data_IF_401962247949
#
_entry.id   IF_401962247949
#
_cell.length_a   1.000
_cell.length_b   1.000
_cell.length_c   1.000
_cell.angle_alpha   90.00
_cell.angle_beta   90.00
_cell.angle_gamma   90.00
#
_symmetry.space_group_name_H-M   'P 1'
#
loop_
_entity.id
_entity.type
_entity.pdbx_description
1 polymer ?
#
# COMPACT_ATOMS: atom_id res chain seq x y z
N UNK A 1 -17.33 -18.56 17.22
CA UNK A 1 -17.25 -19.84 15.81
C UNK A 1 -18.24 -19.86 14.93
N UNK A 2 -18.60 -20.71 14.15
CA UNK A 2 -19.05 -21.11 13.25
C UNK A 2 -20.75 -21.23 13.81
N UNK A 3 -21.52 -21.46 12.96
CA UNK A 3 -22.82 -21.90 13.66
C UNK A 3 -23.06 -23.28 13.47
N UNK A 4 -23.78 -24.03 14.73
CA UNK A 4 -24.10 -25.49 14.47
C UNK A 4 -25.59 -25.63 13.97
N UNK A 5 -25.95 -26.59 14.00
CA UNK A 5 -27.11 -27.05 12.91
C UNK A 5 -28.38 -26.15 14.22
N UNK A 6 -28.32 -27.08 15.74
CA UNK A 6 -29.60 -26.68 16.26
C UNK A 6 -29.22 -24.70 16.21
N UNK A 7 -28.21 -23.86 16.03
CA UNK A 7 -28.52 -22.53 16.12
C UNK A 7 -28.63 -22.20 14.76
N UNK A 8 -28.85 -23.10 14.13
CA UNK A 8 -29.46 -22.76 12.38
C UNK A 8 -31.22 -22.80 12.66
N UNK A 9 -31.25 -24.04 13.30
CA UNK A 9 -32.44 -23.96 13.95
C UNK A 9 -33.34 -22.73 14.34
N UNK A 10 -32.43 -22.33 15.73
CA UNK A 10 -33.06 -21.30 16.23
C UNK A 10 -33.13 -20.18 15.01
N UNK A 11 -32.04 -19.55 14.48
CA UNK A 11 -32.48 -18.36 13.22
C UNK A 11 -33.08 -18.84 12.44
N UNK A 12 -33.69 -19.70 12.25
CA UNK A 12 -34.53 -19.97 10.84
C UNK A 12 -35.70 -19.79 11.59
N UNK A 13 -36.39 -20.52 12.92
CA UNK A 13 -37.56 -20.64 13.62
C UNK A 13 -38.15 -18.77 13.90
N UNK A 14 -37.07 -18.14 14.36
CA UNK A 14 -37.06 -16.54 14.07
C UNK A 14 -37.69 -16.31 13.31
N UNK A 15 -36.67 -16.07 12.23
CA UNK A 15 -36.77 -15.15 10.72
C UNK A 15 -37.96 -14.82 10.04
N UNK A 16 -39.01 -16.41 10.17
CA UNK A 16 -40.00 -16.69 9.31
C UNK A 16 -39.77 -16.72 8.07
N UNK A 17 -38.81 -16.92 7.28
CA UNK A 17 -38.58 -16.42 5.94
C UNK A 17 -39.34 -16.82 4.80
N UNK A 18 -40.35 -17.59 4.83
CA UNK A 18 -41.75 -17.79 3.58
C UNK A 18 -42.39 -16.60 3.45
N UNK A 19 -42.66 -16.48 2.22
CA UNK A 19 -43.44 -15.01 2.45
C UNK A 19 -42.74 -13.77 2.10
N UNK A 20 -41.29 -13.54 2.72
CA UNK A 20 -40.98 -12.65 2.54
C UNK A 20 -39.85 -12.53 0.93
N UNK A 21 -39.89 -11.14 0.11
CA UNK A 21 -39.28 -10.54 -0.58
C UNK A 21 -38.22 -10.02 -0.95
N UNK A 22 -37.28 -10.68 -2.01
CA UNK A 22 -35.83 -9.90 -1.53
C UNK A 22 -35.66 -8.60 -2.71
N UNK A 23 -35.45 -7.82 -1.88
CA UNK A 23 -35.63 -6.27 -2.38
C UNK A 23 -34.31 -6.20 -3.02
N UNK A 24 -33.15 -6.41 -2.24
CA UNK A 24 -31.93 -6.02 -2.72
C UNK A 24 -30.72 -7.30 -2.45
N UNK A 25 -29.82 -7.00 -3.37
CA UNK A 25 -28.60 -8.56 -2.98
C UNK A 25 -27.28 -7.59 -2.79
N UNK A 26 -26.71 -7.65 -2.27
CA UNK A 26 -25.50 -6.95 -1.87
C UNK A 26 -24.36 -8.34 -1.44
N UNK A 27 -22.95 -7.80 -2.37
CA UNK A 27 -21.88 -8.29 -1.32
C UNK A 27 -20.69 -7.81 -1.22
N UNK A 28 -20.61 -7.37 -0.11
CA UNK A 28 -19.67 -6.51 0.66
C UNK A 28 -18.27 -6.65 0.33
N UNK A 29 -17.89 -7.79 0.49
CA UNK A 29 -16.36 -8.52 0.66
C UNK A 29 -16.69 -9.48 -0.76
N UNK A 30 -15.86 -10.77 -0.46
CA UNK A 30 -15.14 -12.00 -0.96
C UNK A 30 -15.96 -13.11 -0.50
N UNK A 31 -16.36 -12.89 0.42
CA UNK A 31 -16.73 -13.86 1.78
C UNK A 31 -18.30 -13.60 2.21
N UNK A 32 -18.99 -12.43 1.71
CA UNK A 32 -20.11 -11.87 2.72
C UNK A 32 -21.38 -11.80 1.37
N UNK A 33 -22.58 -12.70 1.85
CA UNK A 33 -23.76 -12.06 0.62
C UNK A 33 -24.75 -11.42 1.72
N UNK A 34 -25.76 -10.42 1.50
CA UNK A 34 -26.85 -9.95 2.33
C UNK A 34 -27.72 -10.00 1.22
N UNK A 35 -28.85 -10.35 1.89
CA UNK A 35 -30.13 -10.01 1.15
C UNK A 35 -31.04 -9.48 2.09
N UNK A 36 -31.55 -7.85 1.62
CA UNK A 36 -31.63 -7.15 2.17
C UNK A 36 -33.89 -8.08 1.80
N UNK A 37 -34.24 -8.67 3.07
CA UNK A 37 -35.83 -9.21 2.72
C UNK A 37 -36.76 -7.96 3.12
N UNK A 38 -38.00 -8.07 2.61
CA UNK A 38 -38.99 -7.57 2.84
C UNK A 38 -40.27 -8.42 3.01
N UNK A 39 -41.27 -8.28 4.51
CA UNK A 39 -42.63 -8.38 4.76
C UNK A 39 -42.89 -7.63 5.30
N UNK A 40 -44.43 -7.99 5.10
CA UNK A 40 -45.60 -6.62 5.19
C UNK A 40 -45.49 -6.15 6.74
N UNK A 41 -45.02 -4.84 6.66
CA UNK A 41 -44.67 -4.14 8.32
C UNK A 41 -43.18 -4.21 8.25
N UNK A 42 -42.32 -5.24 7.78
CA UNK A 42 -40.50 -5.11 8.37
C UNK A 42 -39.73 -5.20 6.78
N UNK A 43 -38.80 -4.64 6.95
CA UNK A 43 -37.47 -5.02 5.99
C UNK A 43 -36.92 -5.14 6.76
N UNK A 44 -35.60 -6.08 6.68
CA UNK A 44 -34.61 -6.98 7.75
C UNK A 44 -33.27 -7.47 6.39
N UNK A 45 -32.02 -7.16 7.08
CA UNK A 45 -30.97 -8.07 6.12
C UNK A 45 -30.69 -9.54 6.88
N UNK A 46 -30.89 -10.44 5.75
CA UNK A 46 -29.89 -11.50 5.93
C UNK A 46 -28.82 -11.55 5.38
N UNK A 47 -28.16 -11.84 6.47
CA UNK A 47 -26.28 -11.60 6.54
C UNK A 47 -25.98 -13.25 6.27
N UNK A 48 -24.97 -13.76 5.35
CA UNK A 48 -24.99 -14.96 5.19
C UNK A 48 -23.18 -15.14 4.96
N UNK A 49 -22.45 -15.63 5.74
CA UNK A 49 -20.92 -15.36 6.04
C UNK A 49 -20.23 -16.51 5.67
N UNK A 50 -19.28 -16.68 5.06
CA UNK A 50 -18.44 -17.68 4.50
C UNK A 50 -16.89 -17.80 5.18
N UNK A 51 -17.00 -16.68 5.88
CA UNK A 51 -15.66 -16.27 6.59
C UNK A 51 -15.57 -17.60 7.65
N UNK A 52 -14.12 -18.14 7.35
CA UNK A 52 -13.14 -19.53 8.40
C UNK A 52 -13.68 -18.94 9.78
N UNK A 53 -14.40 -20.36 10.29
CA UNK A 53 -13.95 -20.03 11.90
C UNK A 53 -15.38 -19.08 12.26
N UNK A 54 -16.41 -18.92 11.42
CA UNK A 54 -17.33 -17.77 11.63
C UNK A 54 -18.62 -17.92 10.50
N UNK A 55 -18.64 -19.13 9.68
CA UNK A 55 -19.42 -19.19 8.78
C UNK A 55 -20.89 -19.70 9.36
N UNK A 56 -21.97 -18.76 9.21
CA UNK A 56 -23.15 -18.00 9.74
C UNK A 56 -24.25 -17.49 8.45
N UNK A 57 -25.59 -18.27 8.73
CA UNK A 57 -26.78 -16.94 8.34
C UNK A 57 -27.42 -16.33 9.37
N UNK A 58 -27.30 -15.12 9.93
CA UNK A 58 -28.59 -15.19 10.48
C UNK A 58 -29.23 -13.78 9.66
N UNK A 59 -30.19 -12.75 10.67
CA UNK A 59 -30.19 -11.04 10.47
C UNK A 59 -29.28 -10.40 11.48
N UNK A 60 -28.97 -9.53 10.21
CA UNK A 60 -28.26 -8.39 10.93
C UNK A 60 -28.87 -6.85 11.06
N UNK A 61 -28.24 -6.11 12.06
CA UNK A 61 -27.99 -4.86 11.84
C UNK A 61 -27.04 -4.57 11.54
N UNK A 62 -26.02 -5.19 12.15
CA UNK A 62 -24.74 -4.67 11.40
C UNK A 62 -24.09 -4.49 9.93
N UNK A 63 -24.74 -4.03 8.87
CA UNK A 63 -24.78 -4.48 7.71
C UNK A 63 -23.23 -4.00 7.22
N UNK A 64 -22.52 -5.01 7.02
CA UNK A 64 -20.92 -4.67 6.52
C UNK A 64 -21.06 -3.56 5.14
N UNK A 65 -19.70 -2.87 5.33
CA UNK A 65 -19.78 -1.76 4.40
C UNK A 65 -19.43 -2.24 3.36
N UNK A 66 -19.72 -1.59 1.83
CA UNK A 66 -19.54 -2.03 0.68
C UNK A 66 -17.78 -2.25 0.00
N UNK A 67 -17.25 -2.51 0.60
CA UNK A 67 -15.30 -2.41 0.29
C UNK A 67 -15.76 -2.93 -1.28
N UNK A 68 -16.14 -3.60 -1.90
CA UNK A 68 -15.81 -4.13 -3.49
C UNK A 68 -16.72 -3.49 -4.17
N UNK A 69 -16.60 -3.46 -5.42
CA UNK A 69 -17.71 -2.96 -6.79
C UNK A 69 -18.80 -4.21 -6.45
N UNK A 70 -19.62 -4.23 -7.63
CA UNK A 70 -20.73 -5.33 -7.67
C UNK A 70 -19.87 -6.77 -8.53
N UNK A 71 -19.74 -7.39 -7.59
CA UNK A 71 -19.53 -8.88 -7.87
C UNK A 71 -20.50 -9.67 -9.04
N UNK A 72 -19.56 -10.47 -9.62
CA UNK A 72 -20.17 -11.49 -10.37
C UNK A 72 -21.46 -12.26 -10.19
N UNK A 73 -21.30 -13.04 -8.89
CA UNK A 73 -22.30 -13.57 -8.15
C UNK A 73 -23.24 -12.76 -8.08
N UNK A 74 -23.05 -12.24 -7.24
CA UNK A 74 -24.33 -10.90 -6.67
C UNK A 74 -25.02 -10.27 -8.12
N UNK A 75 -24.10 -10.00 -9.20
CA UNK A 75 -25.44 -9.64 -10.45
C UNK A 75 -26.01 -10.83 -10.73
N UNK A 76 -25.75 -11.69 -11.02
CA UNK A 76 -26.25 -13.40 -11.10
C UNK A 76 -27.48 -13.51 -10.96
N UNK A 77 -27.74 -13.07 -9.35
CA UNK A 77 -28.60 -13.51 -7.94
C UNK A 77 -29.24 -11.75 -8.49
N UNK A 78 -29.11 -10.77 -9.02
CA UNK A 78 -29.79 -9.85 -8.83
C UNK A 78 -30.21 -10.02 -10.58
N UNK A 79 -30.24 -11.10 -11.70
CA UNK A 79 -30.91 -10.84 -12.44
C UNK A 79 -31.65 -12.35 -12.54
N UNK A 80 -31.52 -12.98 -11.60
CA UNK A 80 -32.37 -14.11 -11.36
C UNK A 80 -33.14 -14.02 -10.62
N UNK A 81 -33.03 -13.56 -8.79
CA UNK A 81 -33.96 -13.74 -7.75
C UNK A 81 -34.41 -12.42 -7.41
N UNK A 82 -33.62 -11.20 -7.51
CA UNK A 82 -34.19 -10.28 -7.08
C UNK A 82 -35.30 -9.19 -7.27
N UNK A 83 -36.27 -9.30 -6.51
CA UNK A 83 -37.71 -8.85 -6.72
C UNK A 83 -38.71 -10.42 -6.08
N UNK A 84 -37.74 -11.49 -6.74
CA UNK A 84 -38.43 -13.17 -5.70
C UNK A 84 -39.12 -12.80 -4.76
N UNK A 85 -39.93 -13.67 -4.20
CA UNK A 85 -40.90 -14.00 -3.21
C UNK A 85 -39.79 -15.70 -2.92
N UNK A 86 -39.45 -15.55 -1.54
CA UNK A 86 -39.45 -17.28 -0.99
C UNK A 86 -40.50 -17.71 -0.71
N UNK A 87 -40.89 -19.02 -1.10
CA UNK A 87 -41.63 -20.12 -1.17
C UNK A 87 -41.66 -20.70 -0.12
N UNK A 88 -40.26 -21.21 -0.12
CA UNK A 88 -40.01 -22.43 1.32
C UNK A 88 -38.77 -22.08 2.10
N UNK A 89 -38.29 -22.76 2.86
CA UNK A 89 -37.19 -22.93 3.60
C UNK A 89 -37.01 -24.29 4.09
N UNK A 90 -35.92 -24.91 4.18
CA UNK A 90 -35.26 -26.49 3.74
C UNK A 90 -33.99 -26.28 4.87
N UNK A 91 -33.82 -26.63 6.51
CA UNK A 91 -32.78 -27.07 6.98
C UNK A 91 -32.57 -28.35 6.81
N UNK A 92 -31.58 -28.95 6.26
CA UNK A 92 -31.41 -30.10 5.09
C UNK A 92 -30.93 -31.02 6.48
N UNK A 93 -31.34 -31.98 6.64
CA UNK A 93 -31.04 -33.48 7.35
C UNK A 93 -30.16 -32.81 8.56
N UNK A 94 -30.96 -31.91 9.31
CA UNK A 94 -29.93 -31.18 10.72
C UNK A 94 -28.49 -31.32 10.35
N UNK A 95 -28.39 -30.70 9.52
CA UNK A 95 -27.11 -30.28 8.76
C UNK A 95 -26.65 -28.68 8.79
N UNK A 96 -25.55 -28.16 8.49
CA UNK A 96 -25.32 -26.45 8.65
C UNK A 96 -25.62 -27.06 6.65
N UNK A 97 -27.30 -26.91 6.18
CA UNK A 97 -27.03 -27.06 5.06
C UNK A 97 -28.76 -26.60 4.99
N UNK A 98 -28.66 -24.75 4.49
CA UNK A 98 -30.24 -24.77 4.23
C UNK A 98 -30.26 -24.07 2.94
N UNK A 99 -31.72 -24.81 2.54
CA UNK A 99 -32.22 -23.91 1.05
C UNK A 99 -32.92 -23.39 1.47
N UNK A 100 -33.19 -22.04 -0.07
CA UNK A 100 -34.01 -21.19 -0.07
C UNK A 100 -34.60 -21.59 -1.61
N UNK A 101 -36.55 -22.18 -1.68
CA UNK A 101 -36.89 -22.09 -2.96
C UNK A 101 -37.63 -20.52 -2.88
N UNK A 102 -37.08 -20.05 -3.71
CA UNK A 102 -37.41 -18.76 -4.71
C UNK A 102 -38.31 -18.35 -6.02
N UNK A 103 -39.08 -17.58 -6.12
CA UNK A 103 -40.00 -17.90 -7.17
C UNK A 103 -39.86 -16.25 -7.71
N UNK A 104 -39.64 -16.56 -8.99
CA UNK A 104 -39.52 -14.64 -9.56
C UNK A 104 -39.90 -14.63 -11.00
N UNK A 105 -40.60 -13.75 -11.36
CA UNK A 105 -41.68 -13.75 -12.93
C UNK A 105 -41.68 -15.09 -12.73
N UNK A 106 -42.98 -16.11 -12.17
CA UNK A 106 -42.67 -17.62 -12.63
C UNK A 106 -41.89 -18.77 -12.83
N UNK A 107 -40.54 -17.98 -12.82
CA UNK A 107 -39.18 -19.36 -12.24
C UNK A 107 -39.08 -19.46 -11.26
N UNK A 108 -39.09 -20.86 -10.88
CA UNK A 108 -38.25 -21.38 -9.46
C UNK A 108 -36.93 -21.68 -9.72
N UNK A 109 -36.03 -20.84 -8.76
CA UNK A 109 -34.90 -21.17 -8.27
C UNK A 109 -34.52 -21.91 -6.69
N UNK A 110 -34.05 -22.45 -6.22
CA UNK A 110 -33.15 -22.69 -5.07
C UNK A 110 -31.51 -22.29 -5.06
N UNK A 111 -31.51 -21.70 -3.77
CA UNK A 111 -30.72 -20.97 -3.27
C UNK A 111 -29.89 -21.69 -1.95
N UNK A 112 -28.74 -22.30 -2.15
CA UNK A 112 -28.60 -23.23 -1.31
C UNK A 112 -26.84 -22.93 -0.23
N UNK A 113 -26.80 -22.96 0.82
CA UNK A 113 -26.38 -22.18 1.51
C UNK A 113 -25.54 -23.43 2.56
N UNK A 114 -23.78 -23.73 1.70
CA UNK A 114 -23.35 -24.90 2.58
C UNK A 114 -22.64 -23.92 3.99
N UNK A 115 -22.87 -24.08 5.14
CA UNK A 115 -22.48 -23.37 6.51
C UNK A 115 -21.32 -24.28 6.94
N UNK A 116 -20.28 -24.72 6.85
CA UNK A 116 -19.38 -25.53 7.26
C UNK A 116 -17.98 -25.80 6.27
N UNK A 117 -16.92 -25.66 7.39
CA UNK A 117 -15.08 -25.64 6.93
C UNK A 117 -14.66 -26.50 5.68
N UNK A 118 -14.05 -25.62 5.11
CA UNK A 118 -13.66 -25.77 3.78
C UNK A 118 -14.19 -25.96 2.53
N UNK A 119 -15.48 -26.64 2.67
CA UNK A 119 -16.70 -26.48 1.85
C UNK A 119 -17.94 -25.75 1.74
N UNK A 120 -17.66 -24.79 2.39
CA UNK A 120 -18.61 -23.60 2.64
C UNK A 120 -18.84 -22.99 1.64
N UNK A 121 -19.98 -22.49 0.94
CA UNK A 121 -20.49 -22.32 -0.40
C UNK A 121 -21.78 -21.50 -0.55
N UNK A 122 -21.87 -20.77 -1.24
CA UNK A 122 -23.47 -20.37 -1.60
C UNK A 122 -23.85 -21.07 -3.47
N UNK A 123 -24.91 -21.38 -3.62
CA UNK A 123 -24.94 -21.79 -4.74
C UNK A 123 -26.79 -21.50 -5.37
N UNK A 124 -26.75 -21.05 -6.41
CA UNK A 124 -27.68 -21.24 -7.10
C UNK A 124 -28.49 -21.86 -7.89
N UNK A 125 -28.99 -22.52 -8.00
CA UNK A 125 -29.84 -23.92 -9.05
C UNK A 125 -31.19 -23.44 -9.12
N UNK A 126 -31.19 -24.04 -10.54
CA UNK A 126 -32.86 -24.51 -11.47
C UNK A 126 -33.62 -25.82 -10.19
N UNK A 127 -34.97 -25.72 -10.18
CA UNK A 127 -35.80 -27.03 -9.59
C UNK A 127 -35.25 -28.54 -9.55
N UNK A 128 -34.08 -28.67 -10.63
CA UNK A 128 -33.37 -29.80 -10.71
C UNK A 128 -32.45 -30.13 -10.46
N UNK A 129 -31.67 -29.15 -9.66
CA UNK A 129 -30.32 -29.27 -8.86
C UNK A 129 -29.14 -28.84 -9.88
N UNK A 130 -29.34 -28.25 -11.28
CA UNK A 130 -28.34 -27.80 -12.16
C UNK A 130 -27.69 -26.37 -11.50
N UNK A 131 -26.73 -26.63 -11.14
CA UNK A 131 -26.67 -25.32 -10.72
C UNK A 131 -26.20 -23.72 -11.60
N UNK A 132 -26.89 -22.97 -11.67
CA UNK A 132 -26.40 -21.55 -12.38
C UNK A 132 -25.19 -21.46 -12.14
N UNK A 133 -25.28 -20.86 -10.76
CA UNK A 133 -23.64 -20.23 -10.33
C UNK A 133 -23.45 -20.55 -9.09
N UNK A 134 -22.25 -20.57 -8.84
CA UNK A 134 -21.57 -20.64 -7.18
C UNK A 134 -21.18 -19.45 -6.91
N UNK A 135 -21.07 -18.98 -5.53
CA UNK A 135 -20.28 -17.92 -4.62
C UNK A 135 -18.79 -18.43 -5.31
N UNK A 136 -18.30 -19.08 -4.37
CA UNK A 136 -17.38 -20.31 -4.62
C UNK A 136 -17.22 -20.81 -5.71
N UNK A 137 -16.49 -20.69 -7.14
CA UNK A 137 -16.54 -21.22 -7.98
C UNK A 137 -15.11 -22.46 -7.67
N UNK A 138 -15.80 -24.03 -7.55
CA UNK A 138 -14.74 -24.77 -7.88
C UNK A 138 -15.09 -25.99 -8.87
N UNK A 139 -14.69 -25.99 -10.09
CA UNK A 139 -15.42 -27.38 -10.81
C UNK A 139 -14.43 -28.43 -10.60
N UNK A 140 -13.50 -28.29 -9.87
CA UNK A 140 -12.97 -29.70 -9.58
C UNK A 140 -13.62 -30.72 -8.55
N UNK A 141 -14.39 -29.84 -7.25
CA UNK A 141 -15.08 -30.34 -6.64
C UNK A 141 -16.74 -30.56 -6.88
N UNK A 142 -17.05 -30.15 -8.51
CA UNK A 142 -18.55 -30.16 -9.16
C UNK A 142 -19.36 -28.22 -8.68
N UNK A 143 -18.79 -27.65 -8.56
CA UNK A 143 -19.55 -26.53 -7.90
C UNK A 143 -19.63 -25.43 -9.14
N UNK A 144 -19.72 -25.66 -10.48
CA UNK A 144 -19.40 -24.96 -11.10
C UNK A 144 -20.73 -24.39 -12.19
N UNK A 145 -21.17 -23.32 -12.30
CA UNK A 145 -21.99 -23.67 -13.66
C UNK A 145 -22.32 -25.03 -15.03
N UNK A 146 -23.58 -25.38 -14.75
CA UNK A 146 -24.00 -26.52 -15.52
C UNK A 146 -23.74 -27.85 -15.09
N UNK A 147 -23.39 -27.51 -13.37
CA UNK A 147 -22.53 -28.85 -13.14
C UNK A 147 -23.86 -29.30 -12.03
N UNK A 148 -24.54 -31.02 -11.98
CA UNK A 148 -25.58 -31.19 -10.99
C UNK A 148 -24.75 -31.09 -9.38
N UNK A 149 -25.67 -29.96 -8.16
CA UNK A 149 -25.76 -30.12 -7.24
C UNK A 149 -25.57 -31.78 -6.72
N UNK A 150 -24.89 -32.15 -6.43
CA UNK A 150 -24.96 -33.41 -5.13
C UNK A 150 -24.53 -32.21 -3.41
N UNK A 151 -25.90 -33.00 -2.80
CA UNK A 151 -25.48 -33.25 -1.23
C UNK A 151 -24.90 -34.19 -0.48
N UNK A 152 -24.31 -34.02 0.26
CA UNK A 152 -23.47 -34.98 1.32
C UNK A 152 -24.69 -35.81 1.85
N UNK A 153 -24.33 -37.35 1.82
CA UNK A 153 -25.36 -38.00 2.69
C UNK A 153 -25.71 -38.07 4.17
N UNK A 154 -26.69 -38.28 4.89
CA UNK A 154 -27.36 -38.04 6.12
C UNK A 154 -25.91 -38.24 6.95
N UNK A 155 -25.18 -37.87 7.56
CA UNK A 155 -23.67 -38.53 8.70
C UNK A 155 -24.35 -38.88 10.04
N UNK A 156 -25.24 -40.10 9.51
CA UNK A 156 -26.21 -40.80 10.88
C UNK A 156 -27.06 -39.78 11.29
N UNK A 157 -27.31 -40.61 13.14
CA UNK A 157 -28.43 -39.57 13.68
C UNK A 157 -28.13 -38.10 14.38
N UNK A 158 -28.35 -37.42 13.86
CA UNK A 158 -28.13 -35.84 14.60
C UNK A 158 -28.32 -35.93 16.30
N UNK A 159 -27.10 -35.71 16.52
CA UNK A 159 -26.86 -36.11 18.29
C UNK A 159 -27.03 -34.65 18.91
N UNK A 160 -27.86 -34.17 19.50
CA UNK A 160 -28.11 -33.12 20.45
C UNK A 160 -27.15 -32.38 21.36
N UNK A 161 -26.70 -33.69 21.55
CA UNK A 161 -25.61 -33.27 22.85
C UNK A 161 -24.30 -32.64 22.61
N UNK A 162 -24.08 -32.72 21.35
CA UNK A 162 -22.68 -33.02 20.72
C UNK A 162 -22.81 -31.47 19.93
N UNK A 163 -24.17 -30.95 19.17
CA UNK A 163 -23.86 -29.36 19.65
C UNK A 163 -24.80 -28.56 20.03
N UNK A 164 -24.58 -28.36 20.91
CA UNK A 164 -25.47 -27.80 22.03
C UNK A 164 -25.36 -26.09 21.64
N UNK A 165 -26.65 -25.28 21.63
CA UNK A 165 -26.97 -23.96 21.20
C UNK A 165 -26.04 -23.62 22.63
N UNK A 166 -25.39 -22.51 22.10
CA UNK A 166 -24.54 -21.74 23.00
C UNK A 166 -25.30 -20.84 24.11
N UNK A 167 -24.65 -20.80 25.17
CA UNK A 167 -25.23 -19.57 25.94
C UNK A 167 -25.22 -18.41 25.57
N UNK A 168 -26.17 -17.82 24.40
CA UNK A 168 -26.01 -16.39 24.57
C UNK A 168 -26.26 -15.44 25.51
N UNK A 169 -26.51 -14.10 25.21
CA UNK A 169 -27.56 -13.73 26.03
C UNK A 169 -28.76 -13.48 25.31
N UNK A 170 -28.99 -14.98 25.40
CA UNK A 170 -30.66 -15.41 25.32
C UNK A 170 -31.11 -15.58 26.08
N UNK A 171 -32.17 -14.75 26.54
CA UNK A 171 -32.70 -15.07 27.82
C UNK A 171 -34.42 -15.32 27.05
N UNK A 172 -34.36 -17.08 27.37
CA UNK A 172 -35.72 -17.67 26.79
C UNK A 172 -37.34 -17.31 26.74
N UNK A 173 -37.18 -15.39 27.46
CA UNK A 173 -38.63 -14.97 27.36
C UNK A 173 -38.78 -14.35 26.21
N UNK A 174 -37.41 -13.51 25.38
CA UNK A 174 -37.67 -12.57 24.04
C UNK A 174 -37.10 -12.86 23.10
N UNK A 175 -37.04 -14.82 22.64
CA UNK A 175 -36.80 -15.32 21.40
C UNK A 175 -35.71 -14.59 19.94
N UNK A 176 -34.80 -13.74 20.85
CA UNK A 176 -33.88 -12.73 20.21
C UNK A 176 -32.55 -13.62 19.69
N UNK A 177 -32.60 -14.29 19.53
CA UNK A 177 -30.93 -15.58 19.00
C UNK A 177 -30.78 -14.65 18.20
N UNK A 178 -31.44 -14.30 16.96
CA UNK A 178 -29.99 -13.24 15.83
C UNK A 178 -29.72 -12.18 16.49
N UNK A 179 -30.04 -11.60 16.75
CA UNK A 179 -29.59 -10.13 18.16
C UNK A 179 -28.34 -10.66 18.81
N UNK A 180 -28.75 -11.52 19.28
CA UNK A 180 -27.73 -12.28 20.21
C UNK A 180 -26.46 -12.32 19.23
N UNK A 181 -26.18 -13.22 18.20
CA UNK A 181 -25.44 -13.61 17.58
C UNK A 181 -24.80 -12.68 16.55
N UNK A 182 -25.87 -11.52 16.38
CA UNK A 182 -25.23 -10.55 15.32
C UNK A 182 -24.36 -9.46 15.91
N UNK A 183 -24.62 -9.85 17.49
CA UNK A 183 -23.93 -8.51 18.17
C UNK A 183 -22.09 -9.38 18.71
N UNK A 184 -22.58 -10.28 19.11
CA UNK A 184 -21.32 -11.53 19.50
C UNK A 184 -20.67 -11.54 18.32
N UNK A 185 -21.10 -12.08 16.86
CA UNK A 185 -20.28 -11.85 15.96
C UNK A 185 -19.19 -10.72 15.19
N UNK A 186 -20.21 -9.45 15.40
CA UNK A 186 -20.02 -7.84 15.28
C UNK A 186 -18.85 -7.45 16.06
N UNK A 187 -19.03 -7.63 17.91
CA UNK A 187 -17.99 -7.61 18.76
C UNK A 187 -16.49 -8.32 18.49
N UNK A 188 -16.99 -9.45 17.81
CA UNK A 188 -15.75 -10.35 17.76
C UNK A 188 -14.89 -9.82 16.38
N UNK A 189 -15.38 -9.68 15.66
CA UNK A 189 -14.64 -8.93 14.27
C UNK A 189 -14.35 -7.77 14.24
N UNK A 190 -14.76 -6.32 15.39
CA UNK A 190 -14.23 -5.17 14.98
C UNK A 190 -13.12 -5.44 16.20
N UNK A 191 -13.21 -6.63 17.03
CA UNK A 191 -11.81 -6.73 18.16
C UNK A 191 -10.96 -7.29 17.01
N UNK A 192 -11.26 -8.18 16.13
CA UNK A 192 -9.84 -8.75 15.64
C UNK A 192 -9.54 -7.30 14.23
N UNK A 193 -10.35 -7.02 13.56
CA UNK A 193 -9.75 -5.77 12.64
C UNK A 193 -9.20 -5.11 13.45
N UNK A 194 -9.45 -4.70 14.80
CA UNK A 194 -8.29 -3.59 15.48
C UNK A 194 -7.11 -4.26 15.79
N UNK A 195 -6.88 -5.47 16.50
CA UNK A 195 -5.45 -6.41 16.24
C UNK A 195 -4.93 -5.98 15.45
N UNK A 196 -5.85 -6.37 13.74
CA UNK A 196 -4.57 -6.44 12.51
C UNK A 196 -4.51 -5.00 12.40
N UNK A 197 -5.07 -3.86 12.71
CA UNK A 197 -4.75 -2.43 12.45
C UNK A 197 -3.80 -2.43 13.29
N UNK A 198 -3.78 -2.75 14.04
CA UNK A 198 -3.00 -2.11 15.54
C UNK A 198 -1.69 -3.18 15.40
N UNK A 199 -1.60 -4.62 14.72
CA UNK A 199 0.06 -5.17 14.29
C UNK A 199 0.16 -4.62 13.05
N UNK A 200 -0.43 -4.20 12.19
CA UNK A 200 0.38 -3.52 10.79
C UNK A 200 0.52 -1.98 11.07
N UNK A 201 -0.12 -1.07 11.61
CA UNK A 201 0.64 0.03 11.79
C UNK A 201 1.59 0.16 12.84
N UNK A 202 1.81 -0.53 13.57
CA UNK A 202 2.92 -0.66 15.07
C UNK A 202 4.24 -1.11 13.88
N UNK A 203 3.80 -2.61 13.39
CA UNK A 203 4.83 -2.84 12.15
C UNK A 203 5.80 -1.74 11.42
N UNK A 204 4.84 -1.19 10.87
CA UNK A 204 4.90 -0.14 10.09
C UNK A 204 6.38 0.97 10.89
N UNK A 205 5.65 1.05 12.00
CA UNK A 205 6.48 2.40 12.42
C UNK A 205 7.50 2.06 13.32
N UNK A 206 7.70 0.76 13.72
CA UNK A 206 8.75 -0.23 14.24
C UNK A 206 9.81 -0.56 13.49
N UNK A 207 9.28 -0.55 12.33
CA UNK A 207 10.54 -0.47 10.80
C UNK A 207 11.11 0.40 10.55
N UNK A 208 9.82 1.51 10.55
CA UNK A 208 10.65 3.18 10.48
C UNK A 208 11.31 3.54 11.39
N UNK A 209 11.36 3.27 12.95
CA UNK A 209 12.00 3.30 13.83
C UNK A 209 13.65 2.64 13.57
N UNK A 210 13.55 1.50 13.37
CA UNK A 210 14.93 0.96 13.32
C UNK A 210 15.78 1.12 12.00
N UNK A 211 14.90 1.72 11.13
CA UNK A 211 15.96 2.30 10.07
C UNK A 211 16.41 3.64 10.46
N UNK A 212 15.78 4.91 11.76
CA UNK A 212 16.14 6.12 11.73
C UNK A 212 17.13 5.70 13.38
N UNK A 213 17.18 4.79 14.05
CA UNK A 213 18.17 4.08 14.27
C UNK A 213 19.50 3.58 14.33
N UNK A 214 19.35 3.31 13.19
CA UNK A 214 20.53 2.83 11.98
C UNK A 214 21.13 3.96 11.84
N UNK A 215 20.04 4.65 10.67
CA UNK A 215 21.11 6.35 10.45
C UNK A 215 21.48 7.11 11.84
N UNK A 216 20.94 7.26 12.44
CA UNK A 216 21.49 7.82 13.90
C UNK A 216 22.69 7.39 14.30
N UNK A 217 23.07 5.62 14.79
CA UNK A 217 24.22 5.26 14.59
C UNK A 217 25.34 5.44 14.01
N UNK A 218 24.93 5.17 12.58
CA UNK A 218 26.27 5.90 11.23
C UNK A 218 26.70 7.18 11.44
N UNK A 219 25.58 8.18 11.57
CA UNK A 219 25.87 9.53 11.96
C UNK A 219 26.61 9.63 13.07
N UNK A 220 26.16 8.91 14.34
CA UNK A 220 27.38 9.36 15.13
C UNK A 220 28.50 8.74 15.17
N UNK A 221 28.57 7.88 14.94
CA UNK A 221 29.94 7.37 14.29
C UNK A 221 31.08 8.39 13.69
N UNK A 222 30.41 9.02 11.93
CA UNK A 222 30.69 9.82 11.66
C UNK A 222 31.31 11.80 12.22
N UNK A 223 30.17 11.61 13.42
CA UNK A 223 30.33 12.81 14.15
C UNK A 223 31.56 12.43 15.20
N UNK A 224 32.17 11.60 14.89
CA UNK A 224 33.20 11.04 16.75
C UNK A 224 34.18 10.85 15.60
N UNK A 225 34.57 11.09 14.26
CA UNK A 225 35.00 10.58 13.62
C UNK A 225 35.70 12.23 12.73
N UNK A 226 35.50 13.40 13.43
CA UNK A 226 35.36 14.47 13.17
C UNK A 226 36.18 15.44 13.74
N UNK A 227 37.46 14.55 14.56
CA UNK A 227 38.54 14.77 15.71
C UNK A 227 39.47 15.77 15.05
N UNK A 228 39.61 15.83 13.30
CA UNK A 228 40.88 16.18 12.97
C UNK A 228 40.53 17.96 12.80
N UNK A 229 39.72 18.82 12.73
CA UNK A 229 38.90 19.97 12.92
C UNK A 229 40.13 21.06 13.64
N UNK A 230 40.57 20.81 14.84
CA UNK A 230 41.34 21.19 15.68
C UNK A 230 42.84 21.05 15.24
N UNK A 231 42.96 20.05 14.77
CA UNK A 231 44.60 19.27 14.39
C UNK A 231 45.26 20.37 13.20
N UNK A 232 44.21 20.43 12.34
CA UNK A 232 44.14 21.35 11.17
C UNK A 232 44.26 22.85 11.25
N UNK A 233 43.35 23.17 12.49
CA UNK A 233 43.94 24.41 12.57
C UNK A 233 45.22 24.83 12.93
N UNK A 234 45.44 23.84 14.32
CA UNK A 234 46.93 23.67 15.09
C UNK A 234 48.26 23.73 14.23
N UNK A 235 47.84 22.92 12.97
CA UNK A 235 49.15 22.97 12.00
C UNK A 235 49.08 23.98 11.28
N UNK A 236 48.02 24.75 10.31
CA UNK A 236 48.20 25.72 9.50
C UNK A 236 48.90 26.74 11.08
N UNK A 237 48.49 26.97 12.00
CA UNK A 237 49.04 28.15 12.98
C UNK A 237 50.48 28.19 12.95
N UNK A 238 50.58 27.01 13.35
CA UNK A 238 52.21 26.40 14.06
C UNK A 238 53.09 26.39 12.35
N UNK A 239 52.82 26.53 11.68
CA UNK A 239 53.44 26.47 10.19
C UNK A 239 53.22 27.94 9.72
N UNK A 240 52.80 29.08 9.92
CA UNK A 240 52.71 30.51 9.95
C UNK A 240 53.61 31.16 10.62
N UNK A 241 53.47 30.50 11.95
CA UNK A 241 54.32 30.96 13.20
C UNK A 241 55.73 30.68 12.75
N UNK A 242 55.95 29.56 12.37
CA UNK A 242 57.56 29.08 12.33
C UNK A 242 58.29 29.36 10.89
N UNK A 243 56.91 29.63 10.24
CA UNK A 243 57.54 30.35 9.01
C UNK A 243 59.15 30.87 8.22
N UNK A 244 59.48 31.83 9.33
CA UNK A 244 60.79 32.82 9.32
C UNK A 244 62.08 31.67 9.60
N UNK A 245 61.95 30.03 10.25
CA UNK A 245 62.77 29.38 10.34
C UNK A 245 62.94 28.24 9.91
N UNK A 246 61.51 28.17 9.02
CA UNK A 246 61.40 26.79 8.06
C UNK A 246 62.14 26.91 6.24
N UNK A 247 63.12 26.21 6.08
CA UNK A 247 63.26 26.33 4.52
C UNK A 247 62.56 25.07 3.66
N UNK A 248 61.88 25.45 2.78
CA UNK A 248 60.81 24.40 2.31
C UNK A 248 62.13 23.64 1.46
N UNK A 249 61.88 21.92 1.85
CA UNK A 249 62.49 21.49 1.34
C UNK A 249 61.45 20.30 -0.07
N UNK A 250 62.31 18.97 -0.28
CA UNK A 250 61.15 18.02 -1.39
C UNK A 250 60.57 17.05 -0.23
N UNK A 251 60.92 17.69 1.12
CA UNK A 251 59.94 16.53 2.32
C UNK A 251 58.39 16.99 2.15
N UNK A 252 57.84 15.96 2.66
CA UNK A 252 56.31 15.64 2.70
C UNK A 252 55.57 15.96 3.88
N UNK A 253 56.90 16.33 5.04
CA UNK A 253 56.60 16.68 6.34
C UNK A 253 57.18 17.93 6.82
N UNK A 254 57.18 18.42 7.84
CA UNK A 254 58.01 19.35 8.37
C UNK A 254 57.75 19.62 9.84
N UNK A 255 59.00 19.17 10.59
CA UNK A 255 58.77 19.14 12.46
C UNK A 255 59.34 20.65 13.10
N UNK A 256 57.96 21.17 13.37
CA UNK A 256 57.61 22.24 14.23
C UNK A 256 57.66 22.09 15.68
N UNK A 257 58.29 22.33 16.63
CA UNK A 257 57.83 22.55 17.69
C UNK A 257 56.33 23.40 18.32
N UNK A 258 55.76 22.91 19.19
CA UNK A 258 54.58 23.23 19.60
C UNK A 258 54.61 24.29 20.62
N UNK A 259 53.22 25.08 21.43
CA UNK A 259 53.55 25.92 21.84
C UNK A 259 54.06 25.34 23.97
N UNK A 260 54.34 24.14 24.27
CA UNK A 260 54.88 23.48 25.15
C UNK A 260 56.12 22.70 24.62
N UNK A 261 56.98 22.86 23.45
CA UNK A 261 58.30 23.01 22.82
C UNK A 261 58.32 20.86 22.22
N UNK A 262 57.11 20.72 22.47
CA UNK A 262 56.86 19.59 21.76
C UNK A 262 56.99 19.21 20.17
N UNK A 263 57.73 18.72 19.52
CA UNK A 263 57.79 17.95 18.13
C UNK A 263 56.85 17.84 17.64
N UNK A 264 56.08 18.42 16.82
CA UNK A 264 54.47 17.90 16.21
C UNK A 264 55.42 18.09 14.58
N UNK A 265 55.14 16.44 14.24
CA UNK A 265 55.00 16.71 12.23
C UNK A 265 54.08 17.04 11.26
N UNK A 266 53.70 17.74 10.88
CA UNK A 266 52.96 18.58 10.08
C UNK A 266 52.76 18.22 8.56
N UNK A 267 52.02 17.64 7.84
CA UNK A 267 52.12 17.43 6.36
C UNK A 267 52.04 18.47 5.60
N UNK A 268 52.92 18.44 4.34
CA UNK A 268 52.99 19.94 3.84
C UNK A 268 52.90 19.17 2.10
N UNK A 269 52.52 19.95 1.21
CA UNK A 269 52.98 20.02 0.25
C UNK A 269 53.54 20.52 -0.58
N UNK A 270 55.09 19.75 -1.30
CA UNK A 270 56.62 20.38 -0.98
C UNK A 270 56.23 21.20 -2.29
N UNK A 271 54.86 21.18 -3.54
CA UNK A 271 54.91 21.85 -4.73
C UNK A 271 54.15 23.01 -4.00
N UNK A 272 53.68 23.57 -3.06
CA UNK A 272 53.06 25.03 -2.49
C UNK A 272 54.34 25.26 -1.24
N UNK A 273 54.26 26.54 -1.42
CA UNK A 273 54.93 27.62 -0.11
C UNK A 273 54.15 27.34 0.92
N UNK A 274 55.16 27.30 2.30
CA UNK A 274 54.10 27.46 3.58
C UNK A 274 53.29 28.69 3.81
N UNK A 275 53.06 29.20 3.34
CA UNK A 275 51.47 30.24 3.47
C UNK A 275 50.58 29.17 2.45
N UNK A 276 50.75 28.84 1.67
CA UNK A 276 49.48 27.84 0.51
C UNK A 276 49.22 26.61 1.20
N UNK A 277 50.07 25.66 1.54
CA UNK A 277 50.26 24.85 2.63
C UNK A 277 49.26 25.11 4.23
N UNK A 278 49.62 26.27 4.53
CA UNK A 278 48.54 26.98 5.60
C UNK A 278 47.28 26.89 5.21
N UNK A 279 47.06 27.61 4.45
CA UNK A 279 45.61 28.44 3.41
C UNK A 279 45.23 26.93 3.24
N UNK A 280 46.05 25.34 2.45
CA UNK A 280 45.37 24.36 2.31
C UNK A 280 44.88 23.61 3.90
N UNK A 281 45.52 23.74 5.19
CA UNK A 281 44.90 23.20 5.89
C UNK A 281 43.92 23.77 6.49
N UNK A 282 43.67 25.52 6.33
CA UNK A 282 42.68 26.27 7.21
C UNK A 282 41.71 25.78 6.32
N UNK A 283 41.69 25.65 5.06
CA UNK A 283 40.49 24.95 3.97
C UNK A 283 40.00 23.80 4.25
N UNK A 284 41.22 22.80 4.84
CA UNK A 284 40.56 21.25 5.15
C UNK A 284 39.89 21.48 6.26
N UNK A 285 40.03 22.44 7.34
CA UNK A 285 39.36 23.13 8.69
C UNK A 285 38.16 23.42 8.57
N UNK A 286 38.10 24.72 7.42
CA UNK A 286 36.71 24.94 7.41
C UNK A 286 35.43 23.69 6.70
N UNK A 287 36.46 23.06 5.47
CA UNK A 287 35.41 21.90 4.98
C UNK A 287 34.59 20.86 5.89
N UNK A 288 35.71 20.71 6.84
CA UNK A 288 35.15 19.23 7.72
C UNK A 288 34.73 20.11 8.80
N UNK A 289 34.35 21.33 9.50
CA UNK A 289 33.84 22.22 10.30
C UNK A 289 32.17 21.92 9.76
N UNK A 290 32.12 22.65 8.18
CA UNK A 290 31.17 22.70 7.75
C UNK A 290 30.48 21.09 7.31
N UNK A 291 31.32 19.80 7.35
CA UNK A 291 30.55 18.90 7.56
C UNK A 291 30.03 18.21 8.64
N UNK A 292 30.44 18.87 10.05
CA UNK A 292 30.52 18.57 11.21
C UNK A 292 29.16 19.12 11.75
N UNK A 293 28.96 20.50 11.17
CA UNK A 293 27.71 21.21 11.39
C UNK A 293 26.23 20.63 10.83
N UNK A 294 26.81 20.04 9.78
CA UNK A 294 25.88 19.62 8.43
C UNK A 294 25.08 18.18 9.11
N UNK A 295 26.23 17.48 9.73
CA UNK A 295 26.05 16.03 10.63
C UNK A 295 25.68 16.33 11.83
N UNK A 296 25.38 17.52 12.51
CA UNK A 296 24.94 17.70 14.15
C UNK A 296 23.03 18.05 13.74
N UNK A 297 23.43 19.06 12.92
CA UNK A 297 21.78 19.08 12.03
C UNK A 297 21.07 18.30 11.80
N UNK A 298 21.46 17.26 10.68
CA UNK A 298 21.23 15.81 10.39
C UNK A 298 20.89 14.98 11.87
N UNK A 299 21.37 15.04 12.64
CA UNK A 299 21.59 13.92 14.01
C UNK A 299 20.02 14.82 14.81
N UNK A 300 19.95 15.94 14.63
CA UNK A 300 18.98 16.09 15.36
C UNK A 300 17.56 16.22 14.72
N UNK A 301 17.52 16.54 13.32
CA UNK A 301 16.24 16.14 12.99
C UNK A 301 15.94 14.27 12.90
N UNK A 302 17.01 13.64 12.70
CA UNK A 302 16.95 12.79 12.86
C UNK A 302 16.56 11.99 14.17
N UNK A 303 16.62 12.52 15.61
CA UNK A 303 16.53 12.41 16.87
C UNK A 303 15.17 12.34 17.14
N UNK A 304 14.71 13.94 16.57
CA UNK A 304 13.14 14.24 16.88
C UNK A 304 12.16 13.31 16.18
N UNK A 305 12.33 13.03 14.90
CA UNK A 305 11.68 12.04 13.75
C UNK A 305 11.50 10.80 14.72
N UNK A 306 13.08 10.52 15.00
CA UNK A 306 12.70 9.21 16.17
C UNK A 306 11.47 8.70 16.92
N UNK A 307 11.97 10.55 18.28
CA UNK A 307 10.77 10.53 19.19
C UNK A 307 9.49 11.12 18.64
N UNK A 308 9.30 10.83 17.57
CA UNK A 308 7.97 11.26 17.13
C UNK A 308 7.19 9.90 16.93
N UNK A 309 8.42 9.04 15.92
CA UNK A 309 7.64 8.14 15.73
C UNK A 309 7.30 6.90 17.62
N UNK A 310 8.42 6.81 17.96
CA UNK A 310 8.49 5.92 18.98
C UNK A 310 7.00 7.06 19.84
N UNK A 311 6.76 8.01 20.13
CA UNK A 311 5.63 8.12 20.37
C UNK A 311 4.43 7.76 19.85
N UNK A 312 4.44 7.76 18.96
CA UNK A 312 3.27 6.99 18.18
C UNK A 312 3.04 5.99 18.12
N UNK A 313 3.94 4.89 18.35
CA UNK A 313 3.84 3.61 18.83
C UNK A 313 3.36 3.53 20.18
N UNK A 314 4.10 4.67 21.02
CA UNK A 314 2.85 3.84 21.93
C UNK A 314 1.82 4.81 22.25
N UNK A 315 1.20 6.07 21.64
CA UNK A 315 -0.45 6.21 21.25
C UNK A 315 -0.84 5.17 20.85
N UNK A 316 -0.91 4.14 20.04
CA UNK A 316 -0.76 3.04 19.30
C UNK A 316 -1.52 1.61 20.16
N UNK A 317 -0.70 1.82 20.99
CA UNK A 317 -0.61 0.53 22.26
C UNK A 317 -1.39 1.38 23.55
N UNK A 318 -1.23 2.70 23.90
CA UNK A 318 -1.94 2.90 25.10
C UNK A 318 -3.87 3.06 24.63
N UNK A 319 -4.27 3.26 23.24
CA UNK A 319 -5.43 3.88 22.57
C UNK A 319 -5.99 2.88 21.24
N UNK A 320 -5.55 1.68 21.02
CA UNK A 320 -5.92 1.22 19.67
C UNK A 320 -7.04 1.39 18.79
N UNK A 321 -8.04 1.72 20.01
CA UNK A 321 -9.38 2.04 19.85
C UNK A 321 -9.50 3.35 18.74
N UNK A 322 -8.59 3.98 18.59
CA UNK A 322 -8.44 5.35 17.55
C UNK A 322 -8.25 4.85 16.25
N UNK A 323 -7.74 3.96 16.35
CA UNK A 323 -7.62 3.16 15.26
C UNK A 323 -8.67 3.23 14.40
N UNK A 324 -9.64 2.32 14.80
CA UNK A 324 -11.13 2.08 14.39
C UNK A 324 -11.50 3.56 13.85
N UNK A 325 -11.53 4.18 15.01
CA UNK A 325 -12.19 5.49 14.83
C UNK A 325 -11.26 6.52 13.03
N UNK A 326 -10.13 6.53 13.57
CA UNK A 326 -9.56 7.46 12.19
C UNK A 326 -9.98 6.55 10.47
N UNK A 327 -10.10 4.95 10.84
CA UNK A 327 -10.34 4.59 9.91
C UNK A 327 -11.77 4.68 9.09
N UNK A 328 -12.65 4.50 10.49
CA UNK A 328 -14.57 5.27 10.01
C UNK A 328 -14.22 7.10 9.40
N UNK A 329 -13.37 7.51 10.22
CA UNK A 329 -13.29 9.12 9.57
C UNK A 329 -12.97 9.06 8.17
N UNK A 330 -11.91 8.25 8.21
CA UNK A 330 -11.33 7.79 6.66
C UNK A 330 -12.25 7.27 6.12
N UNK A 331 -13.17 6.78 6.44
CA UNK A 331 -14.21 5.91 5.61
C UNK A 331 -15.83 6.71 5.68
N UNK A 332 -16.12 7.68 6.04
CA UNK A 332 -17.04 8.76 5.72
C UNK A 332 -16.58 9.32 4.75
N UNK A 333 -15.53 9.20 4.32
CA UNK A 333 -14.66 9.94 3.09
C UNK A 333 -14.81 8.75 2.08
N UNK A 334 -15.47 8.01 1.48
CA UNK A 334 -15.08 7.60 0.36
C UNK A 334 -15.41 9.24 -0.58
N UNK A 335 -14.69 10.36 -0.49
CA UNK A 335 -13.64 10.80 -1.29
C UNK A 335 -12.82 9.70 -2.11
N UNK A 336 -13.01 9.58 -2.81
CA UNK A 336 -12.78 9.30 -3.95
C UNK A 336 -11.26 10.13 -4.23
N UNK A 337 -10.58 8.97 -2.83
CA UNK A 337 -9.04 9.44 -3.63
C UNK A 337 -9.14 9.36 -5.22
N UNK A 338 -9.26 9.70 -5.83
CA UNK A 338 -8.60 9.67 -7.27
C UNK A 338 -7.11 9.31 -6.40
N UNK A 339 -6.75 8.17 -6.72
CA UNK A 339 -5.18 7.92 -6.67
C UNK A 339 -4.60 9.50 -7.44
N UNK A 340 -4.13 10.23 -6.77
CA UNK A 340 -3.18 11.34 -7.30
C UNK A 340 -2.40 10.61 -8.61
N UNK A 341 -2.80 11.31 -9.94
CA UNK A 341 -1.81 10.48 -11.16
C UNK A 341 -0.43 10.61 -10.76
N UNK A 342 -0.34 8.76 -10.75
CA UNK A 342 1.11 8.39 -10.23
C UNK A 342 2.62 8.64 -10.42
N UNK A 343 3.10 9.38 -10.05
CA UNK A 343 4.44 10.48 -10.56
C UNK A 343 4.18 11.62 -9.93
N UNK A 344 5.37 12.36 -10.28
CA UNK A 344 5.64 14.00 -10.50
C UNK A 344 5.38 14.58 -11.83
N UNK A 345 4.15 16.13 -11.46
CA UNK A 345 4.40 16.55 -12.61
C UNK A 345 4.60 17.80 -12.94
N UNK A 346 5.17 17.95 -13.54
CA UNK A 346 5.89 19.38 -14.36
C UNK A 346 4.88 20.03 -15.73
N UNK A 347 5.66 21.22 -15.80
CA UNK A 347 4.94 21.81 -17.22
C UNK A 347 6.24 22.64 -17.38
N UNK A 348 6.54 22.76 -19.19
CA UNK A 348 7.57 22.85 -19.63
C UNK A 348 6.76 23.56 -21.23
N UNK A 349 7.10 24.87 -21.37
CA UNK A 349 6.59 25.64 -22.60
C UNK A 349 4.31 24.55 -22.53
N UNK A 350 3.89 24.46 -23.44
CA UNK A 350 2.83 23.77 -23.66
C UNK A 350 2.92 22.20 -23.34
N UNK A 351 3.70 21.53 -22.74
CA UNK A 351 3.81 20.15 -22.50
C UNK A 351 3.95 19.60 -21.05
N UNK A 352 3.15 19.06 -20.99
CA UNK A 352 2.98 17.95 -19.68
C UNK A 352 4.09 17.04 -19.22
N UNK A 353 5.16 17.40 -18.72
CA UNK A 353 6.06 16.31 -18.21
C UNK A 353 5.58 15.75 -16.51
N UNK A 354 5.58 14.49 -16.80
CA UNK A 354 5.54 12.95 -15.81
C UNK A 354 6.54 12.58 -15.71
N UNK A 355 6.81 12.17 -14.48
CA UNK A 355 8.25 11.40 -13.45
C UNK A 355 8.00 10.68 -12.99
N UNK A 356 7.85 9.24 -13.10
CA UNK A 356 8.20 7.99 -12.24
C UNK A 356 9.43 7.96 -11.69
N UNK A 357 9.22 8.00 -10.20
CA UNK A 357 10.28 7.52 -9.13
C UNK A 357 10.66 6.54 -9.03
N UNK A 358 9.55 5.50 -9.09
CA UNK A 358 9.57 3.91 -8.22
C UNK A 358 9.41 2.69 -9.55
N UNK A 359 9.65 1.86 -9.53
CA UNK A 359 9.50 0.80 -10.51
C UNK A 359 7.72 0.69 -10.91
N UNK A 360 7.35 0.33 -9.53
CA UNK A 360 5.89 0.53 -9.31
C UNK A 360 5.19 1.98 -10.25
N UNK A 361 5.42 3.33 -9.70
CA UNK A 361 4.53 3.90 -10.59
C UNK A 361 5.39 4.15 -11.91
N UNK A 362 6.50 3.86 -12.70
CA UNK A 362 7.05 3.86 -14.10
C UNK A 362 6.03 2.85 -14.85
N UNK A 363 5.57 1.49 -13.81
CA UNK A 363 4.91 0.23 -15.18
C UNK A 363 3.43 1.23 -14.69
N UNK A 364 3.00 1.33 -13.97
CA UNK A 364 1.30 2.17 -13.86
C UNK A 364 1.49 2.99 -14.88
N UNK A 365 2.37 4.20 -15.13
CA UNK A 365 2.14 5.26 -15.78
C UNK A 365 2.14 4.64 -17.44
N UNK A 366 2.98 3.84 -17.38
CA UNK A 366 3.06 2.76 -18.92
C UNK A 366 1.64 2.11 -19.24
N UNK A 367 0.72 1.67 -18.33
CA UNK A 367 -0.16 1.08 -18.29
C UNK A 367 -1.63 1.82 -18.53
N UNK A 368 -1.60 2.74 -18.01
CA UNK A 368 -3.03 3.69 -17.48
C UNK A 368 -2.33 5.27 -17.97
N UNK A 369 -1.72 5.77 -18.56
CA UNK A 369 -1.89 7.04 -18.14
C UNK A 369 -0.63 7.57 -19.78
N UNK A 370 -0.26 7.33 -19.94
CA UNK A 370 0.71 7.58 -20.96
C UNK A 370 0.40 6.94 -22.69
N UNK A 371 0.52 7.94 -23.68
CA UNK A 371 -0.52 7.42 -25.14
C UNK A 371 1.03 6.95 -26.11
N UNK A 372 0.79 6.22 -26.96
CA UNK A 372 2.01 5.74 -27.57
C UNK A 372 2.38 6.71 -28.36
N UNK A 373 2.39 8.03 -28.70
CA UNK A 373 2.77 9.30 -29.45
C UNK A 373 3.64 9.86 -28.31
N UNK A 374 3.23 9.43 -27.29
CA UNK A 374 4.17 10.53 -25.70
C UNK A 374 5.21 10.33 -25.51
N UNK A 375 6.41 10.99 -25.58
CA UNK A 375 7.83 10.75 -25.85
C UNK A 375 8.34 10.03 -24.12
N UNK A 376 9.30 9.24 -24.05
CA UNK A 376 9.88 8.75 -22.72
C UNK A 376 11.43 8.74 -23.11
N UNK A 377 11.87 9.19 -22.05
CA UNK A 377 13.07 9.32 -21.24
C UNK A 377 13.54 8.58 -20.13
N UNK A 378 15.19 8.01 -20.40
CA UNK A 378 15.59 7.58 -19.15
C UNK A 378 16.96 7.73 -19.26
N UNK A 379 17.77 7.20 -18.46
CA UNK A 379 19.67 7.52 -18.66
C UNK A 379 19.49 6.10 -18.67
N UNK A 380 20.47 6.06 -19.59
CA UNK A 380 20.99 5.06 -20.58
C UNK A 380 21.74 3.75 -19.63
N UNK A 381 22.71 3.94 -19.19
CA UNK A 381 23.51 3.23 -18.16
C UNK A 381 23.45 3.22 -16.37
N UNK A 382 22.15 4.05 -16.24
CA UNK A 382 22.32 3.86 -14.96
C UNK A 382 20.52 3.73 -14.23
N UNK A 383 19.73 3.62 -13.13
CA UNK A 383 18.76 3.38 -12.92
C UNK A 383 18.52 4.44 -12.32
N UNK A 384 17.21 5.21 -12.75
CA UNK A 384 16.70 6.33 -13.30
C UNK A 384 15.33 5.79 -13.12
N UNK A 385 14.27 7.49 -13.14
CA UNK A 385 12.94 7.61 -13.20
C UNK A 385 12.67 7.22 -14.65
N UNK A 386 11.46 7.19 -15.08
CA UNK A 386 10.76 7.15 -16.39
C UNK A 386 10.32 8.99 -16.54
N UNK A 387 10.83 9.50 -17.54
CA UNK A 387 10.36 10.94 -17.07
C UNK A 387 9.14 10.46 -19.28
N UNK A 388 8.05 11.39 -19.10
CA UNK A 388 7.00 11.14 -20.11
C UNK A 388 6.90 12.13 -20.20
N UNK A 389 6.78 12.78 -21.85
CA UNK A 389 6.66 14.03 -22.25
C UNK A 389 5.33 14.26 -22.86
N UNK A 390 4.56 14.67 -22.63
CA UNK A 390 3.01 14.97 -23.49
C UNK A 390 2.21 16.05 -24.15
N UNK A 391 3.12 15.89 -25.65
CA UNK A 391 3.05 17.08 -26.24
C UNK A 391 1.34 17.50 -26.79
N UNK A 392 1.26 18.56 -26.57
CA UNK A 392 -0.57 18.91 -27.58
C UNK A 392 -0.57 17.90 -28.63
N UNK A 393 -1.96 18.05 -29.01
CA UNK A 393 -2.51 17.10 -29.78
C UNK A 393 -1.43 17.12 -31.91
N UNK A 394 -1.14 16.76 -32.10
CA UNK A 394 -0.12 17.08 -33.45
C UNK A 394 1.30 17.87 -33.62
N UNK A 395 1.19 18.19 -32.18
CA UNK A 395 2.66 19.10 -32.03
C UNK A 395 3.81 18.16 -31.67
N UNK A 396 5.06 18.54 -32.09
CA UNK A 396 6.09 17.66 -31.99
C UNK A 396 6.94 18.78 -30.83
N UNK A 397 7.82 17.76 -30.03
CA UNK A 397 8.29 18.21 -28.90
C UNK A 397 9.59 19.38 -28.97
N UNK A 398 9.25 20.69 -28.55
CA UNK A 398 10.50 21.71 -28.70
C UNK A 398 12.10 20.86 -27.86
N UNK A 399 12.96 21.39 -27.93
CA UNK A 399 14.15 20.93 -28.18
C UNK A 399 14.42 21.49 -26.63
N UNK A 400 13.68 22.89 -26.36
CA UNK A 400 13.97 23.11 -24.57
C UNK A 400 13.13 22.61 -23.54
N UNK A 401 12.29 21.83 -24.39
CA UNK A 401 10.94 21.12 -23.14
C UNK A 401 11.88 19.45 -23.18
N UNK A 402 12.57 19.19 -24.22
CA UNK A 402 13.39 18.04 -24.48
C UNK A 402 14.15 17.95 -23.33
N UNK A 403 15.23 19.11 -23.34
CA UNK A 403 16.34 19.26 -22.22
C UNK A 403 15.97 19.65 -20.74
N UNK A 404 14.51 20.07 -20.41
CA UNK A 404 13.93 20.47 -19.44
C UNK A 404 13.35 18.98 -18.77
N UNK A 405 12.99 18.16 -19.36
CA UNK A 405 12.48 16.72 -19.60
C UNK A 405 13.67 15.83 -18.90
N UNK A 406 14.76 15.94 -19.86
CA UNK A 406 16.33 15.26 -19.38
C UNK A 406 17.03 15.67 -18.20
N UNK A 407 17.00 17.10 -18.01
CA UNK A 407 17.27 17.04 -16.52
C UNK A 407 16.64 16.41 -15.55
N UNK A 408 15.55 16.98 -15.98
CA UNK A 408 14.06 15.82 -14.87
C UNK A 408 15.10 14.46 -14.68
N UNK A 409 15.30 13.49 -15.57
CA UNK A 409 15.77 12.44 -15.87
C UNK A 409 16.68 12.27 -15.07
N UNK A 410 18.26 13.34 -15.60
CA UNK A 410 19.16 13.16 -14.79
C UNK A 410 18.96 13.25 -12.80
N UNK A 411 18.26 14.38 -12.70
CA UNK A 411 18.11 14.69 -11.55
C UNK A 411 17.40 13.57 -10.47
N UNK A 412 16.57 12.99 -11.12
CA UNK A 412 16.04 11.46 -10.46
C UNK A 412 16.51 10.03 -10.53
N UNK A 413 17.74 10.30 -11.10
CA UNK A 413 18.26 9.43 -11.52
C UNK A 413 19.72 8.96 -10.61
N UNK A 414 20.55 7.86 -11.01
CA UNK A 414 22.07 7.86 -9.92
C UNK A 414 22.74 8.12 -10.17
N UNK A 415 23.13 9.01 -11.45
CA UNK A 415 23.71 9.94 -12.10
C UNK A 415 23.85 11.03 -11.82
N UNK A 416 22.79 11.78 -11.02
CA UNK A 416 22.30 12.95 -10.37
C UNK A 416 23.51 13.60 -9.50
N UNK A 417 24.55 12.62 -8.96
CA UNK A 417 25.78 13.06 -8.61
C UNK A 417 26.77 13.39 -9.44
N UNK A 418 27.30 12.91 -10.64
CA UNK A 418 28.03 12.84 -11.54
C UNK A 418 27.78 14.40 -12.58
N UNK A 419 26.59 15.07 -11.84
CA UNK A 419 26.55 15.82 -13.13
C UNK A 419 25.78 16.56 -14.41
N UNK A 420 25.90 14.84 -15.05
CA UNK A 420 26.26 14.49 -16.47
C UNK A 420 25.69 13.14 -16.61
N UNK A 421 25.04 13.03 -17.59
CA UNK A 421 24.13 11.56 -17.96
C UNK A 421 23.98 11.56 -19.91
N UNK A 422 24.19 10.74 -20.15
CA UNK A 422 23.88 10.05 -21.07
C UNK A 422 22.00 9.34 -21.46
N UNK A 423 21.37 10.24 -22.26
CA UNK A 423 19.72 9.60 -21.90
C UNK A 423 19.52 8.94 -23.58
N UNK A 424 18.38 7.96 -23.39
CA UNK A 424 17.31 7.28 -23.75
C UNK A 424 16.00 8.32 -24.22
N UNK A 425 16.07 8.82 -25.68
CA UNK A 425 14.45 9.06 -25.73
C UNK A 425 13.74 8.25 -27.06
N UNK A 426 12.78 7.92 -26.97
CA UNK A 426 11.87 7.77 -28.20
C UNK A 426 10.19 8.31 -27.42
N UNK A 427 9.28 7.47 -28.79
CA UNK A 427 8.13 7.53 -28.13
C UNK A 427 7.48 6.27 -27.61
N UNK A 428 6.77 6.38 -26.31
CA UNK A 428 6.07 5.24 -26.06
C UNK A 428 5.32 3.93 -26.76
N UNK A 429 5.22 4.19 -27.84
CA UNK A 429 4.98 2.91 -28.83
C UNK A 429 6.19 2.25 -29.40
N UNK A 430 6.95 2.39 -29.12
CA UNK A 430 8.30 1.85 -29.53
C UNK A 430 8.98 1.23 -28.13
N UNK A 431 8.15 1.39 -26.76
CA UNK A 431 8.55 0.58 -25.76
C UNK A 431 8.37 -0.69 -26.02
N UNK A 432 8.97 -1.82 -25.68
CA UNK A 432 8.91 -3.14 -25.33
C UNK A 432 8.84 -3.98 -24.28
N UNK A 433 7.81 -4.23 -23.92
CA UNK A 433 7.70 -4.89 -22.53
C UNK A 433 8.73 -6.32 -22.43
N UNK A 434 9.42 -6.87 -21.72
CA UNK A 434 9.92 -7.89 -21.52
C UNK A 434 8.77 -9.04 -20.91
N UNK A 435 8.34 -10.50 -21.57
CA UNK A 435 7.53 -11.05 -21.15
C UNK A 435 8.63 -11.88 -19.83
N UNK A 436 7.82 -11.65 -19.08
CA UNK A 436 8.47 -12.53 -17.29
C UNK A 436 9.35 -11.84 -16.99
N UNK A 437 9.63 -10.50 -17.52
CA UNK A 437 10.51 -9.60 -16.54
C UNK A 437 10.28 -8.78 -15.50
N UNK A 438 11.43 -8.14 -14.78
CA UNK A 438 10.79 -7.61 -13.52
C UNK A 438 9.98 -6.13 -13.77
N UNK A 439 9.03 -5.77 -12.71
CA UNK A 439 8.24 -5.02 -12.95
C UNK A 439 8.64 -3.92 -13.43
N UNK A 440 8.17 -2.90 -14.26
CA UNK A 440 8.86 -1.75 -15.04
C UNK A 440 9.90 -1.70 -15.97
N UNK A 441 10.46 -3.26 -16.66
CA UNK A 441 11.26 -3.39 -17.32
C UNK A 441 10.94 -3.34 -18.34
N UNK A 442 11.51 -1.89 -19.10
CA UNK A 442 11.21 -1.92 -20.63
C UNK A 442 12.36 -2.18 -21.94
N UNK A 443 12.04 -2.34 -22.86
CA UNK A 443 13.39 -2.57 -24.00
C UNK A 443 12.77 -1.01 -24.80
N UNK A 444 13.53 -0.19 -25.07
CA UNK A 444 12.92 1.13 -26.48
C UNK A 444 13.89 0.41 -27.46
N UNK A 445 13.07 0.53 -28.78
CA UNK A 445 13.44 0.73 -29.95
C UNK A 445 13.31 1.80 -30.82
N UNK A 446 13.79 2.36 -31.49
CA UNK A 446 14.19 3.72 -32.77
C UNK A 446 14.78 4.71 -31.72
N UNK A 447 15.30 4.67 -30.40
CA UNK A 447 15.89 5.36 -29.64
C UNK A 447 16.88 6.17 -29.86
N UNK A 448 16.56 7.88 -29.97
CA UNK A 448 17.81 8.33 -30.14
C UNK A 448 18.62 8.93 -28.69
N UNK A 449 19.85 9.40 -28.98
CA UNK A 449 20.83 9.53 -27.28
C UNK A 449 20.57 11.07 -27.24
N UNK A 450 20.97 11.60 -25.80
CA UNK A 450 20.43 13.00 -25.29
C UNK A 450 21.65 12.74 -24.59
N UNK A 451 22.76 13.61 -24.39
CA UNK A 451 23.54 13.60 -23.13
C UNK A 451 23.26 15.02 -22.36
N UNK A 452 22.75 15.25 -21.45
CA UNK A 452 22.50 15.98 -20.06
C UNK A 452 23.65 16.62 -19.67
N UNK A 453 23.82 17.66 -19.69
CA UNK A 453 24.69 18.25 -18.09
C UNK A 453 23.10 18.82 -17.37
N UNK A 454 23.61 18.50 -16.08
CA UNK A 454 22.73 19.07 -14.99
C UNK A 454 22.92 20.69 -14.77
N UNK A 455 21.77 21.31 -15.42
CA UNK A 455 21.72 22.63 -15.52
C UNK A 455 20.29 22.92 -14.04
N UNK A 456 20.75 24.06 -12.77
CA UNK A 456 20.60 24.04 -12.16
C UNK A 456 19.07 24.82 -12.09
N UNK A 457 19.68 26.19 -13.30
CA UNK A 457 17.98 27.30 -13.65
C UNK A 457 17.18 26.30 -14.49
N UNK A 458 17.60 25.37 -15.08
CA UNK A 458 16.09 24.85 -15.70
C UNK A 458 15.65 23.86 -14.62
N UNK A 459 16.19 23.17 -13.82
CA UNK A 459 15.49 22.68 -12.97
C UNK A 459 14.78 23.82 -12.00
N UNK A 460 15.29 24.32 -11.52
CA UNK A 460 14.65 25.19 -10.42
C UNK A 460 13.23 26.16 -11.29
N UNK A 461 13.37 26.46 -12.35
CA UNK A 461 12.17 26.84 -13.29
C UNK A 461 11.04 26.04 -13.70
N UNK A 462 11.78 24.76 -13.99
CA UNK A 462 10.44 23.48 -13.95
C UNK A 462 9.72 23.27 -12.83
N UNK A 463 10.98 22.80 -11.70
CA UNK A 463 10.66 22.42 -9.98
C UNK A 463 9.60 23.62 -9.80
N UNK A 464 10.14 24.55 -9.80
CA UNK A 464 9.30 26.07 -9.41
C UNK A 464 7.35 26.25 -9.55
N UNK A 465 7.61 25.29 -10.96
CA UNK A 465 6.35 24.96 -11.87
C UNK A 465 5.38 23.64 -11.12
N UNK A 466 6.11 23.25 -9.95
CA UNK A 466 5.96 22.18 -9.82
C UNK A 466 3.64 22.32 -9.62
N UNK A 467 3.13 21.34 -9.67
CA UNK A 467 1.84 21.42 -9.06
C UNK A 467 1.58 20.41 -7.93
N UNK A 468 2.00 21.02 -6.79
CA UNK A 468 2.03 20.40 -5.85
C UNK A 468 0.16 20.42 -5.86
N UNK A 469 -0.10 18.53 -5.35
CA UNK A 469 -1.77 18.16 -4.87
C UNK A 469 -1.30 18.02 -3.57
N UNK A 470 -2.44 18.95 -2.81
CA UNK A 470 -3.03 18.54 -1.62
C UNK A 470 -3.43 17.25 -1.78
#
# INVERSE_FOLDING_TARGET
MSLNWQEIDCVLDELQLPGCFIQKIKQPDFRTLVLDLYRPGEAFPLLFSLQDRRIRLHRTRHVPPNTKGSQRFAQLLRSHIQGGRITAVEHHNKDRIVRLDITHTDTSYRLWFRLWGGKANILLTDPSNEIIDAFLRRPQHGEASGHQLVLPEPSGSPDPDRFPVRQTAYTERERDFNRAIDEEYFHSEQNERLQQLQRSHTRQLQTRAAKLRKQLQDLSRARDESGRIDQYQTWGTLLLTHMHTLQPGAETHIEVPDYSGHRISIPIDPALSLPENADRLFAKAKKARHSADRTRDLLQAVQEELAQVEQRIQAIAERPEQLLENEVRSGKSAVRSTPGMPGLQFRSGQCNIVVGRTAAENDTLLRRYVKGNDWWLHSRDTPGAYVFIKPPPGKSVPLEVLLDAGNLAVWYSKAKSAGKADLFYTQVKYLKRVKGGKQGLVIPTQEKNLTVQLDNNRLQRVMGNKQEQI
#
